data_IF_216057494092
#
_entry.id   IF_216057494092
#
_cell.length_a   1.000
_cell.length_b   1.000
_cell.length_c   1.000
_cell.angle_alpha   90.00
_cell.angle_beta   90.00
_cell.angle_gamma   90.00
#
_symmetry.space_group_name_H-M   'P 1'
#
loop_
_entity.id
_entity.type
_entity.pdbx_description
1 polymer ?
#
# COMPACT_ATOMS: atom_id res chain seq x y z
N UNK A 1 -10.88 11.50 -6.60
CA UNK A 1 -11.82 10.77 -6.41
C UNK A 1 -12.33 10.99 -4.50
N UNK A 2 -11.05 10.59 -4.24
CA UNK A 2 -12.25 9.68 -2.45
C UNK A 2 -12.64 11.65 -2.27
N UNK A 3 -12.02 12.99 -2.07
CA UNK A 3 -12.59 14.16 -2.01
C UNK A 3 -13.76 14.88 -3.00
N UNK A 4 -13.69 14.29 -4.21
CA UNK A 4 -14.89 14.68 -4.87
C UNK A 4 -16.47 14.21 -4.27
N UNK A 5 -16.14 12.35 -3.62
CA UNK A 5 -16.89 11.93 -3.35
C UNK A 5 -17.74 10.80 -4.85
N UNK A 6 -18.76 9.83 -4.16
CA UNK A 6 -19.77 9.34 -5.25
C UNK A 6 -18.94 7.92 -4.85
N UNK A 7 -17.80 7.44 -4.66
CA UNK A 7 -17.08 6.74 -4.73
C UNK A 7 -15.93 6.28 -3.39
N UNK A 8 -15.74 4.99 -3.19
CA UNK A 8 -14.40 4.34 -2.73
C UNK A 8 -13.21 4.06 -3.54
N UNK A 9 -12.46 5.10 -3.36
CA UNK A 9 -11.09 4.70 -4.82
C UNK A 9 -10.05 3.71 -3.85
N UNK A 10 -9.90 2.48 -5.03
CA UNK A 10 -9.11 1.57 -4.32
C UNK A 10 -7.70 2.03 -5.87
N UNK A 11 -6.73 1.69 -5.32
CA UNK A 11 -5.43 1.82 -6.88
C UNK A 11 -4.61 0.90 -6.30
N UNK A 12 -4.11 -0.22 -7.07
CA UNK A 12 -3.33 -1.36 -7.41
C UNK A 12 -1.82 -1.07 -8.05
N UNK A 13 -0.72 -1.75 -7.29
CA UNK A 13 0.74 -1.82 -8.29
C UNK A 13 2.03 -2.94 -7.35
N UNK A 14 2.79 -2.58 -7.28
CA UNK A 14 4.00 -3.26 -6.76
C UNK A 14 3.99 -2.75 -5.41
N UNK A 15 4.68 -3.42 -4.28
CA UNK A 15 5.12 -2.71 -3.09
C UNK A 15 6.18 -1.92 -3.41
N UNK A 16 7.12 -2.25 -4.14
CA UNK A 16 8.63 -1.67 -4.46
C UNK A 16 8.47 -0.29 -4.76
N UNK A 17 7.30 -0.15 -5.88
CA UNK A 17 6.40 1.23 -6.50
C UNK A 17 5.87 2.14 -5.68
N UNK A 18 5.34 1.69 -4.18
CA UNK A 18 5.47 2.97 -3.54
C UNK A 18 5.79 3.98 -3.38
N UNK A 19 7.00 3.72 -4.11
CA UNK A 19 8.43 4.74 -3.62
C UNK A 19 7.94 5.95 -4.90
N UNK A 20 7.31 5.80 -6.00
CA UNK A 20 6.99 6.31 -7.22
C UNK A 20 5.70 7.35 -6.50
N UNK A 21 4.99 6.62 -5.39
CA UNK A 21 3.32 7.30 -5.02
C UNK A 21 3.62 7.44 -3.48
N UNK A 22 4.90 7.70 -2.82
CA UNK A 22 5.07 7.68 -1.47
C UNK A 22 4.21 9.21 -0.82
N UNK A 23 4.79 10.59 -1.61
CA UNK A 23 3.69 11.45 -1.52
C UNK A 23 2.06 11.68 -1.19
N UNK A 24 1.88 10.98 -1.98
CA UNK A 24 0.30 10.77 -2.40
C UNK A 24 -0.44 10.19 -0.99
N UNK A 25 0.62 8.98 -1.00
CA UNK A 25 -0.22 7.92 -0.05
C UNK A 25 0.08 8.67 1.36
N UNK A 26 1.09 9.63 1.94
CA UNK A 26 1.56 10.23 2.77
C UNK A 26 0.05 11.31 3.26
N UNK A 27 -0.09 12.38 1.57
CA UNK A 27 -1.30 13.28 1.53
C UNK A 27 -2.74 12.88 2.16
N UNK A 28 -2.73 11.33 1.48
CA UNK A 28 -4.04 10.93 1.61
C UNK A 28 -4.57 10.40 3.62
N UNK A 29 -3.04 9.77 4.10
CA UNK A 29 -2.97 9.51 5.55
C UNK A 29 -2.99 11.30 6.23
N UNK A 30 -2.86 12.28 6.37
CA UNK A 30 -2.68 13.44 6.29
C UNK A 30 -4.14 14.08 6.81
N UNK A 31 -4.65 13.40 5.05
CA UNK A 31 -6.69 14.24 5.49
C UNK A 31 -7.19 13.61 5.59
N UNK A 32 -6.67 12.75 6.00
CA UNK A 32 -7.64 11.72 6.99
C UNK A 32 -8.55 11.17 5.62
N UNK A 33 -8.38 10.92 4.74
CA UNK A 33 -9.60 10.21 3.54
C UNK A 33 -9.56 9.08 3.11
N UNK A 34 -10.62 8.34 3.02
CA UNK A 34 -10.67 6.81 3.04
C UNK A 34 -9.98 6.46 1.53
N UNK A 35 -8.97 6.59 0.65
CA UNK A 35 -8.41 6.21 -0.27
C UNK A 35 -7.63 4.66 0.00
N UNK A 36 -7.87 3.89 -0.67
CA UNK A 36 -7.48 2.21 -0.62
C UNK A 36 -5.84 2.17 -1.85
N UNK A 37 -4.96 1.94 -1.02
CA UNK A 37 -3.51 1.44 -1.58
C UNK A 37 -3.79 -0.45 -1.84
N UNK A 38 -3.50 -0.70 -2.63
CA UNK A 38 -3.42 -2.10 -2.60
C UNK A 38 -1.88 -2.42 -3.44
N UNK A 39 -1.62 -2.99 -2.45
CA UNK A 39 0.29 -3.35 -2.53
C UNK A 39 0.14 -4.77 -2.71
N UNK A 40 1.58 -5.56 -3.84
CA UNK A 40 1.24 -6.51 -4.50
C UNK A 40 2.70 -7.09 -4.35
N UNK A 41 3.48 -8.23 -4.54
CA UNK A 41 4.86 -8.62 -5.04
C UNK A 41 5.41 -7.96 -3.48
N UNK A 42 5.37 -8.77 -2.58
CA UNK A 42 5.54 -7.68 -1.09
C UNK A 42 7.12 -7.73 -0.26
N UNK A 43 7.86 -9.14 -1.08
CA UNK A 43 9.13 -9.36 -0.71
C UNK A 43 9.81 -10.39 -1.78
N UNK A 44 10.90 -10.61 -1.12
CA UNK A 44 11.92 -11.73 -1.77
C UNK A 44 11.19 -12.88 -2.56
N UNK A 45 9.80 -12.84 -2.09
CA UNK A 45 9.07 -13.87 -2.77
C UNK A 45 8.59 -13.81 -4.11
N UNK A 46 8.37 -12.54 -4.46
CA UNK A 46 8.78 -12.30 -6.41
C UNK A 46 9.18 -12.69 -6.75
N UNK A 47 10.54 -13.52 -6.61
CA UNK A 47 11.61 -14.44 -7.42
C UNK A 47 12.67 -13.62 -8.34
N UNK A 48 12.22 -13.85 -9.30
CA UNK A 48 13.51 -13.65 -10.50
C UNK A 48 13.32 -12.12 -11.09
N UNK A 49 12.40 -11.17 -10.32
CA UNK A 49 12.60 -9.53 -10.95
C UNK A 49 13.46 -8.70 -10.24
N UNK A 50 14.06 -9.46 -9.48
CA UNK A 50 15.23 -9.70 -8.73
C UNK A 50 15.25 -8.16 -7.68
N UNK A 51 16.31 -7.76 -7.72
CA UNK A 51 16.52 -6.75 -6.35
C UNK A 51 15.62 -5.23 -6.35
N UNK A 52 15.57 -4.59 -7.86
CA UNK A 52 14.66 -3.69 -8.23
C UNK A 52 13.55 -3.56 -7.64
N UNK A 53 12.54 -5.02 -7.83
CA UNK A 53 11.36 -5.35 -7.80
C UNK A 53 10.90 -6.30 -5.96
N UNK A 54 12.15 -6.24 -5.67
CA UNK A 54 11.97 -7.11 -4.03
C UNK A 54 11.87 -5.84 -2.63
N UNK A 55 10.75 -5.40 -2.82
CA UNK A 55 10.33 -4.82 -1.02
C UNK A 55 11.56 -5.20 0.13
N UNK A 56 11.81 -4.57 1.04
CA UNK A 56 12.65 -5.08 2.00
C UNK A 56 12.32 -3.80 2.78
N UNK A 57 12.04 -2.23 2.58
CA UNK A 57 11.92 -1.52 3.79
C UNK A 57 10.88 -1.06 3.87
N UNK A 58 9.64 -1.32 2.56
CA UNK A 58 8.86 -0.40 2.15
C UNK A 58 7.51 -0.65 3.04
N UNK A 59 7.51 -2.20 3.54
CA UNK A 59 6.31 -2.44 4.48
C UNK A 59 6.38 -1.41 6.39
N UNK A 60 7.64 -1.07 6.47
CA UNK A 60 8.03 -0.52 7.72
C UNK A 60 7.76 0.91 7.66
N UNK A 61 8.20 1.21 6.44
CA UNK A 61 8.32 2.99 5.59
C UNK A 61 6.59 3.39 5.93
N UNK A 62 5.63 2.27 5.61
CA UNK A 62 4.29 2.32 5.71
C UNK A 62 3.88 2.62 6.91
N UNK A 63 4.43 1.81 7.64
CA UNK A 63 4.04 1.40 9.20
C UNK A 63 3.90 2.59 9.72
N UNK A 64 5.18 3.75 9.74
CA UNK A 64 5.67 4.70 9.97
C UNK A 64 4.87 5.41 10.05
N UNK A 65 4.23 5.80 8.73
CA UNK A 65 3.39 7.41 8.17
C UNK A 65 2.11 7.39 9.27
N UNK A 66 2.04 8.88 9.75
CA UNK A 66 0.62 8.68 10.81
C UNK A 66 -0.79 8.64 10.28
N UNK A 67 -1.55 7.99 11.00
CA UNK A 67 -2.94 7.78 10.20
C UNK A 67 -3.07 7.29 9.22
N UNK A 68 -2.27 6.07 8.84
CA UNK A 68 -1.96 4.94 7.89
C UNK A 68 -2.23 3.83 8.62
N UNK A 69 -3.57 2.70 8.18
CA UNK A 69 -3.51 1.59 8.44
C UNK A 69 -2.87 0.91 7.19
N UNK A 70 -2.02 -0.01 7.72
CA UNK A 70 -1.55 -1.29 7.01
C UNK A 70 -1.70 -2.37 7.27
N UNK A 71 -1.95 -3.31 6.03
CA UNK A 71 -2.41 -4.86 6.20
C UNK A 71 -1.29 -5.64 5.33
N UNK A 72 -1.08 -6.93 6.03
CA UNK A 72 -0.63 -7.58 5.18
C UNK A 72 -0.88 -8.77 5.57
N UNK A 73 -2.08 -9.17 5.01
CA UNK A 73 -2.56 -11.10 5.29
C UNK A 73 -2.35 -12.05 4.90
N UNK A 74 -2.16 -13.50 5.94
CA UNK A 74 -1.50 -14.26 5.83
C UNK A 74 -2.31 -15.41 4.75
N UNK A 75 -3.52 -15.17 4.35
CA UNK A 75 -4.64 -15.63 3.83
C UNK A 75 -5.73 -14.95 3.44
N UNK A 76 -6.49 -15.89 2.38
CA UNK A 76 -7.64 -15.59 2.41
C UNK A 76 -8.55 -15.18 3.20
N UNK A 77 -8.70 -15.32 4.54
CA UNK A 77 -9.46 -15.12 5.58
C UNK A 77 -9.16 -13.60 6.05
N UNK A 78 -7.66 -13.54 6.59
CA UNK A 78 -7.32 -12.18 6.96
C UNK A 78 -7.57 -10.90 5.83
N UNK A 79 -7.68 -11.59 4.45
CA UNK A 79 -7.56 -10.77 2.72
C UNK A 79 -8.94 -10.48 2.69
N UNK A 80 -10.23 -10.82 3.26
CA UNK A 80 -11.36 -10.63 3.22
C UNK A 80 -11.94 -9.77 4.10
N UNK A 81 -11.05 -9.53 5.73
CA UNK A 81 -11.48 -8.92 6.72
C UNK A 81 -10.66 -7.21 6.49
N UNK A 82 -9.38 -7.19 5.73
CA UNK A 82 -8.68 -6.00 5.67
C UNK A 82 -9.53 -4.78 4.61
#
# INVERSE_FOLDING_TARGET
>A
IALHGGFVPYGATFLMFMEYARNAVRMAALMKIRSIFVYTHDSIGLGEDGPTHQPVEQMASLRVTPNMSTWRPCDQVESAVA
#
